data_IF_164377989530
#
_entry.id   IF_164377989530
#
_cell.length_a   1.000
_cell.length_b   1.000
_cell.length_c   1.000
_cell.angle_alpha   90.00
_cell.angle_beta   90.00
_cell.angle_gamma   90.00
#
_symmetry.space_group_name_H-M   'P 1'
#
loop_
_entity.id
_entity.type
_entity.pdbx_description
1 polymer ?
#
# COMPACT_ATOMS: atom_id res chain seq x y z
N UNK A 1 13.90 -15.95 9.14
CA UNK A 1 12.81 -16.93 8.61
C UNK A 1 12.11 -16.25 8.62
N UNK A 2 10.54 -16.23 8.19
CA UNK A 2 9.36 -15.66 7.98
C UNK A 2 8.42 -16.53 8.73
N UNK A 3 7.52 -16.40 9.41
CA UNK A 3 7.16 -17.43 10.39
C UNK A 3 5.54 -17.01 9.86
N UNK A 4 5.35 -18.76 9.64
CA UNK A 4 3.80 -19.09 9.26
C UNK A 4 3.78 -19.01 7.67
N UNK A 5 2.86 -19.88 7.38
CA UNK A 5 2.69 -19.55 6.14
C UNK A 5 2.44 -18.39 5.39
N UNK A 6 2.90 -18.01 4.28
CA UNK A 6 2.12 -17.11 3.64
C UNK A 6 2.19 -16.92 2.19
N UNK A 7 1.39 -16.64 1.43
CA UNK A 7 1.14 -16.65 -0.22
C UNK A 7 0.96 -15.51 -0.91
N UNK A 8 2.21 -15.27 -1.54
CA UNK A 8 1.73 -13.67 -2.30
C UNK A 8 0.82 -14.06 -3.40
N UNK A 9 -0.24 -14.98 -3.70
CA UNK A 9 -1.50 -15.45 -4.64
C UNK A 9 -2.71 -15.60 -3.88
N UNK A 10 -3.75 -15.34 -3.69
CA UNK A 10 -3.98 -14.20 -4.80
C UNK A 10 -3.55 -13.03 -4.35
N UNK A 11 -4.03 -11.54 -4.49
CA UNK A 11 -4.04 -10.73 -3.80
C UNK A 11 -5.21 -10.46 -2.40
N UNK A 12 -4.64 -9.87 -1.25
CA UNK A 12 -5.65 -9.88 -0.52
C UNK A 12 -5.50 -11.62 1.01
N UNK A 13 -4.59 -12.67 0.04
CA UNK A 13 -4.43 -13.58 0.85
C UNK A 13 -4.95 -13.97 2.24
N UNK A 14 -5.84 -14.42 2.72
CA UNK A 14 -5.74 -14.24 4.16
C UNK A 14 -5.10 -14.97 4.97
N UNK A 15 -3.63 -15.53 4.41
CA UNK A 15 -2.40 -15.71 5.31
C UNK A 15 -1.70 -14.50 5.46
N UNK A 16 -1.40 -13.81 4.66
CA UNK A 16 -1.09 -12.04 4.97
C UNK A 16 -2.10 -11.12 6.27
N UNK A 17 -3.67 -11.48 6.25
CA UNK A 17 -4.22 -11.16 7.24
C UNK A 17 -3.84 -10.92 8.90
N UNK A 18 -2.49 -10.99 9.10
CA UNK A 18 -2.10 -11.21 10.47
C UNK A 18 -2.27 -10.03 11.62
N UNK A 19 -3.19 -10.00 12.00
CA UNK A 19 -4.18 -8.51 12.72
C UNK A 19 -3.42 -8.98 14.19
N UNK A 20 -3.26 -10.02 14.99
CA UNK A 20 -2.61 -10.59 16.30
C UNK A 20 -1.52 -10.09 16.96
N UNK A 21 -1.26 -9.12 17.70
CA UNK A 21 -0.07 -8.68 18.09
C UNK A 21 0.80 -9.55 18.62
N UNK A 22 2.46 -9.58 18.24
CA UNK A 22 3.07 -8.99 18.14
C UNK A 22 3.79 -9.26 16.73
N UNK A 23 3.13 -10.90 16.14
CA UNK A 23 3.86 -11.77 15.21
C UNK A 23 2.46 -12.27 14.84
N UNK A 24 1.32 -11.72 14.48
CA UNK A 24 0.44 -12.22 13.85
C UNK A 24 -0.61 -13.53 14.65
N UNK A 25 -0.09 -13.84 15.32
CA UNK A 25 -0.56 -15.28 16.22
C UNK A 25 0.15 -16.53 15.82
N UNK A 26 1.74 -16.01 15.45
CA UNK A 26 2.67 -17.38 15.21
C UNK A 26 3.58 -17.26 16.33
N UNK A 27 4.25 -18.05 17.11
CA UNK A 27 5.43 -17.87 17.78
C UNK A 27 6.26 -18.87 17.02
N UNK A 28 7.26 -18.40 17.27
CA UNK A 28 8.83 -19.03 17.12
C UNK A 28 9.19 -20.31 17.27
N UNK A 29 10.18 -21.11 16.99
CA UNK A 29 10.41 -22.48 17.12
C UNK A 29 11.78 -22.55 17.23
N UNK A 30 12.39 -22.76 18.45
CA UNK A 30 13.75 -22.88 18.85
C UNK A 30 14.65 -23.89 17.48
N UNK A 31 13.50 -24.83 17.52
CA UNK A 31 13.94 -26.11 16.24
C UNK A 31 13.85 -25.05 14.41
N UNK A 32 13.56 -23.92 14.29
CA UNK A 32 13.33 -23.71 13.36
C UNK A 32 14.30 -22.89 12.88
N UNK A 33 14.86 -23.05 11.52
CA UNK A 33 16.29 -22.36 10.49
C UNK A 33 16.19 -20.87 11.11
N UNK A 34 17.07 -20.40 11.38
CA UNK A 34 17.40 -18.32 11.87
C UNK A 34 18.06 -18.29 10.09
N UNK A 35 17.70 -16.92 9.71
CA UNK A 35 18.28 -16.12 9.29
C UNK A 35 19.72 -15.63 9.81
N UNK A 36 20.94 -15.94 9.40
CA UNK A 36 22.06 -15.37 10.01
C UNK A 36 22.23 -14.29 9.55
N UNK A 37 22.57 -13.28 10.20
CA UNK A 37 23.11 -11.77 9.93
C UNK A 37 24.28 -11.79 11.03
N UNK A 38 25.14 -10.29 10.19
CA UNK A 38 25.81 -9.53 10.92
C UNK A 38 25.37 -9.06 12.06
N UNK A 39 25.68 -8.55 13.07
CA UNK A 39 25.38 -7.45 14.08
C UNK A 39 25.93 -6.43 13.66
N UNK A 40 25.06 -5.22 13.51
CA UNK A 40 25.74 -3.59 13.30
C UNK A 40 26.00 -3.49 11.37
N UNK A 41 25.65 -4.56 11.03
CA UNK A 41 25.58 -4.50 9.50
C UNK A 41 24.30 -3.57 8.73
N UNK A 42 24.64 -3.27 7.90
CA UNK A 42 23.23 -2.45 7.03
C UNK A 42 22.24 -4.30 6.25
N UNK A 43 21.56 -4.21 6.19
CA UNK A 43 20.53 -5.30 5.94
C UNK A 43 19.04 -4.78 4.92
N UNK A 44 19.33 -5.32 4.18
CA UNK A 44 17.29 -5.01 3.07
C UNK A 44 16.86 -6.25 3.57
N UNK A 45 15.21 -5.33 3.95
CA UNK A 45 14.28 -5.85 4.09
C UNK A 45 13.47 -5.79 2.73
N UNK A 46 12.87 -7.26 2.26
CA UNK A 46 12.15 -6.91 1.52
C UNK A 46 10.77 -7.62 1.58
N UNK A 47 9.59 -6.79 1.70
CA UNK A 47 8.47 -6.78 1.48
C UNK A 47 7.38 -6.43 0.69
N UNK A 48 5.86 -6.80 0.90
CA UNK A 48 5.31 -6.86 -0.14
C UNK A 48 3.72 -5.90 0.42
N UNK A 49 3.17 -5.28 0.32
CA UNK A 49 2.10 -4.74 0.12
C UNK A 49 0.74 -5.00 -0.10
N UNK A 50 -0.17 -6.45 -0.38
CA UNK A 50 -0.65 -6.39 -1.60
C UNK A 50 -1.76 -5.55 -1.55
N UNK A 51 -2.64 -5.34 -0.04
CA UNK A 51 -4.12 -4.53 0.15
C UNK A 51 -3.48 -3.18 0.45
N UNK A 52 -3.63 -2.27 0.01
CA UNK A 52 -3.81 -0.79 0.23
C UNK A 52 -4.33 -0.33 1.02
N UNK A 53 -4.72 0.16 2.50
CA UNK A 53 -5.94 0.56 3.58
C UNK A 53 -5.11 1.98 4.20
N UNK A 54 -5.02 3.07 3.12
CA UNK A 54 -4.70 4.57 3.28
C UNK A 54 -5.83 4.64 3.64
N UNK A 55 -5.88 5.39 4.55
CA UNK A 55 -7.14 6.54 5.12
C UNK A 55 -6.72 8.07 5.23
N UNK A 56 -7.02 8.60 3.93
CA UNK A 56 -6.76 9.98 3.58
C UNK A 56 -7.01 11.15 4.99
N UNK A 57 -7.70 10.90 6.04
CA UNK A 57 -7.46 12.03 6.92
C UNK A 57 -6.65 11.56 8.19
N UNK A 58 -6.19 10.50 7.93
CA UNK A 58 -5.03 10.45 8.93
C UNK A 58 -4.18 8.84 8.64
N UNK A 59 -3.35 9.31 7.50
CA UNK A 59 -2.76 7.88 7.18
C UNK A 59 -1.86 6.73 7.74
N UNK A 60 -2.12 5.80 7.59
CA UNK A 60 -1.39 5.19 8.00
C UNK A 60 0.29 5.02 8.30
N UNK A 61 1.02 3.66 8.67
CA UNK A 61 2.45 4.00 9.07
C UNK A 61 2.64 2.26 8.22
N UNK A 62 4.19 1.80 7.84
CA UNK A 62 4.59 1.35 7.79
C UNK A 62 6.32 1.29 8.91
N UNK A 63 6.23 0.30 9.50
CA UNK A 63 7.82 0.02 10.49
C UNK A 63 8.62 -1.25 10.12
N UNK A 64 9.75 -0.96 10.73
CA UNK A 64 10.54 -2.15 10.53
C UNK A 64 11.17 -2.24 12.08
N UNK A 65 11.01 -2.76 12.38
CA UNK A 65 11.36 -3.17 14.06
C UNK A 65 11.79 -4.37 14.79
N UNK A 66 12.82 -4.29 15.59
CA UNK A 66 13.52 -5.41 16.41
C UNK A 66 13.39 -5.74 17.58
N UNK A 67 13.48 -7.07 18.03
CA UNK A 67 12.94 -7.24 19.68
C UNK A 67 14.15 -9.01 19.63
N UNK A 68 14.54 -8.14 21.04
CA UNK A 68 15.49 -10.15 21.06
C UNK A 68 14.65 -10.96 22.04
N UNK A 69 14.79 -12.26 21.90
CA UNK A 69 13.77 -13.33 22.65
C UNK A 69 13.24 -14.26 21.17
N UNK A 70 12.94 -15.25 21.73
CA UNK A 70 11.72 -16.31 21.00
C UNK A 70 10.45 -15.44 20.91
N UNK A 71 9.83 -15.34 21.43
CA UNK A 71 8.62 -14.74 21.73
C UNK A 71 8.37 -13.44 22.40
N UNK A 72 9.08 -12.18 21.75
CA UNK A 72 8.99 -10.81 22.59
C UNK A 72 7.65 -10.07 22.29
N UNK A 73 7.05 -9.32 23.44
CA UNK A 73 6.13 -8.96 23.87
C UNK A 73 6.27 -7.67 22.70
N UNK A 74 4.96 -6.83 22.76
CA UNK A 74 4.77 -5.61 21.54
C UNK A 74 5.95 -4.78 22.12
N UNK A 75 5.74 -4.38 23.22
CA UNK A 75 6.74 -3.19 23.93
C UNK A 75 8.38 -3.58 24.37
N UNK A 76 8.64 -4.51 23.32
CA UNK A 76 9.77 -5.36 23.11
C UNK A 76 10.34 -4.73 22.37
N UNK A 77 9.52 -4.53 21.10
CA UNK A 77 10.21 -3.89 19.94
C UNK A 77 10.43 -2.71 19.80
N UNK A 78 12.29 -2.55 19.37
CA UNK A 78 12.32 -1.32 18.34
C UNK A 78 12.48 -0.99 17.75
N UNK A 79 11.91 0.18 17.14
CA UNK A 79 11.99 0.93 15.98
C UNK A 79 13.28 0.88 14.94
N UNK A 80 13.41 0.17 13.81
CA UNK A 80 14.53 0.76 13.08
C UNK A 80 14.39 1.73 11.97
N UNK A 81 13.28 1.30 11.55
CA UNK A 81 12.85 2.50 10.33
C UNK A 81 11.45 2.87 10.41
N UNK A 82 10.80 3.73 10.30
CA UNK A 82 9.15 3.90 10.17
C UNK A 82 8.87 5.02 8.99
N UNK A 83 7.60 4.86 8.19
CA UNK A 83 7.24 5.77 6.40
C UNK A 83 5.97 5.53 6.85
N UNK A 84 5.76 7.04 6.40
CA UNK A 84 4.16 7.08 6.04
C UNK A 84 3.61 6.16 4.77
N UNK A 85 2.31 5.65 5.13
CA UNK A 85 1.55 5.06 3.92
C UNK A 85 1.21 5.80 2.69
N UNK A 86 1.45 5.53 1.79
CA UNK A 86 1.11 6.49 0.33
C UNK A 86 -0.21 6.07 0.08
N UNK A 87 -0.80 7.17 -1.34
CA UNK A 87 -2.22 6.85 -1.66
C UNK A 87 -1.78 6.11 -3.05
N UNK A 88 -2.03 4.97 -3.61
CA UNK A 88 -1.65 4.33 -5.02
C UNK A 88 -2.81 4.87 -5.52
N UNK A 89 -4.17 5.55 -4.94
CA UNK A 89 -5.28 5.59 -6.06
C UNK A 89 -6.01 4.17 -6.33
N UNK A 90 -5.35 2.98 -5.71
CA UNK A 90 -6.20 1.40 -6.19
C UNK A 90 -5.59 1.35 -4.82
N UNK A 91 -6.79 0.13 -4.32
CA UNK A 91 -6.65 -0.59 -3.36
C UNK A 91 -5.64 -1.49 -3.31
N UNK A 92 -5.85 -2.44 -4.34
CA UNK A 92 -4.74 -3.59 -4.70
C UNK A 92 -4.14 -3.12 -5.81
N UNK A 93 -2.64 -3.40 -5.22
CA UNK A 93 -1.81 -2.38 -5.26
C UNK A 93 -0.09 -3.52 -5.45
N UNK A 94 -0.52 -4.69 -4.98
CA UNK A 94 0.95 -5.73 -4.71
C UNK A 94 2.13 -4.74 -4.88
N UNK A 95 2.41 -3.76 -3.84
CA UNK A 95 3.72 -3.19 -3.85
C UNK A 95 4.98 -3.90 -3.19
N UNK A 96 5.62 -3.92 -3.92
CA UNK A 96 7.31 -4.33 -3.48
C UNK A 96 8.13 -2.98 -2.76
N UNK A 97 8.62 -3.32 -1.19
CA UNK A 97 9.57 -2.38 -0.37
C UNK A 97 10.57 -3.16 -0.56
N UNK A 98 11.51 -2.68 -0.74
CA UNK A 98 12.99 -2.78 -0.51
C UNK A 98 13.60 -1.73 0.50
N UNK A 99 13.47 -1.75 2.01
CA UNK A 99 13.90 -1.28 3.03
C UNK A 99 15.28 -1.14 3.46
N UNK A 100 16.90 -0.57 3.27
CA UNK A 100 17.69 -1.00 3.92
C UNK A 100 17.41 -0.25 5.34
N UNK A 101 17.98 -1.03 6.83
CA UNK A 101 18.15 -1.10 7.76
C UNK A 101 19.25 -1.51 8.43
N UNK A 102 19.98 -0.33 9.58
CA UNK A 102 20.78 -0.65 10.01
C UNK A 102 20.53 -1.86 11.48
N UNK A 103 21.28 -2.76 11.15
CA UNK A 103 20.71 -3.77 12.50
C UNK A 103 21.37 -3.43 13.51
N UNK A 104 20.71 -3.84 15.02
CA UNK A 104 21.31 -3.63 16.26
C UNK A 104 23.18 -4.40 15.76
N UNK A 105 24.22 -3.18 16.73
CA UNK A 105 25.55 -3.93 17.16
C UNK A 105 25.80 -4.82 17.76
N UNK A 106 24.42 -5.38 19.16
CA UNK A 106 24.46 -6.34 20.12
C UNK A 106 23.89 -7.64 19.31
N UNK A 107 25.17 -9.06 19.27
CA UNK A 107 24.88 -9.79 18.76
C UNK A 107 23.56 -10.66 19.56
N UNK A 108 22.59 -11.84 19.22
CA UNK A 108 21.20 -12.34 19.23
C UNK A 108 21.22 -14.04 19.11
N UNK A 109 21.27 -14.84 19.94
CA UNK A 109 21.12 -16.12 19.24
C UNK A 109 19.24 -16.33 18.51
N UNK A 110 18.69 -15.34 19.55
CA UNK A 110 16.92 -15.46 19.18
C UNK A 110 16.93 -14.00 19.23
N UNK A 111 16.30 -13.40 18.28
CA UNK A 111 15.73 -12.15 17.53
C UNK A 111 15.03 -12.34 16.86
N UNK A 112 14.08 -11.36 17.06
CA UNK A 112 12.93 -11.13 15.48
C UNK A 112 13.42 -9.78 14.83
N UNK A 113 12.89 -9.64 13.71
CA UNK A 113 12.65 -8.47 12.89
C UNK A 113 11.20 -8.57 12.38
N UNK A 114 10.69 -7.51 12.72
CA UNK A 114 9.22 -7.28 12.34
C UNK A 114 8.94 -6.20 11.08
N UNK A 115 7.95 -6.34 10.13
CA UNK A 115 7.51 -5.56 9.59
C UNK A 115 5.85 -5.08 9.94
N UNK A 116 5.62 -3.66 10.63
CA UNK A 116 4.03 -3.37 10.74
C UNK A 116 3.93 -2.84 9.55
N UNK A 117 2.16 -2.40 9.25
CA UNK A 117 1.27 -1.73 9.00
C UNK A 117 0.36 -1.49 9.51
N UNK A 118 0.07 -0.38 10.51
CA UNK A 118 -0.77 0.43 11.49
C UNK A 118 -1.33 1.42 10.25
N UNK A 119 -2.90 0.42 9.73
CA UNK A 119 -3.35 1.65 8.82
C UNK A 119 -4.09 2.71 9.25
N UNK A 120 -4.30 3.18 10.91
CA UNK A 120 -5.49 3.93 10.62
C UNK A 120 -6.65 4.09 10.57
N UNK A 121 -6.97 3.30 9.61
CA UNK A 121 -8.41 3.60 9.06
C UNK A 121 -9.12 3.12 10.26
N UNK A 122 -10.38 3.94 10.34
CA UNK A 122 -11.40 3.77 11.48
C UNK A 122 -12.39 2.55 10.66
N UNK A 123 -12.44 2.70 9.84
CA UNK A 123 -13.57 1.85 8.78
C UNK A 123 -13.32 0.61 9.04
N UNK A 124 -11.92 0.34 9.17
CA UNK A 124 -11.91 -1.78 9.41
C UNK A 124 -12.26 -2.26 10.63
N UNK A 125 -12.57 -3.55 10.86
CA UNK A 125 -13.63 -4.34 11.64
C UNK A 125 -12.99 -3.15 13.37
N UNK A 126 -11.64 -3.75 13.02
CA UNK A 126 -10.97 -3.34 14.15
C UNK A 126 -10.39 -1.52 15.00
N UNK A 127 -11.38 -0.83 13.76
CA UNK A 127 -11.36 0.69 14.07
C UNK A 127 -9.72 1.52 14.25
N UNK A 128 -9.19 0.57 13.15
CA UNK A 128 -7.67 1.00 12.83
C UNK A 128 -6.77 -0.56 12.94
N UNK A 129 -7.13 -1.00 11.83
CA UNK A 129 -6.11 -2.75 11.53
C UNK A 129 -4.40 -1.77 12.14
N UNK A 130 -3.69 -3.16 12.66
CA UNK A 130 -2.51 -3.43 12.47
C UNK A 130 -2.11 -4.83 11.92
N UNK A 131 -1.34 -4.79 11.04
CA UNK A 131 -1.06 -6.46 10.29
C UNK A 131 0.63 -6.45 10.87
N UNK A 132 0.71 -7.67 10.99
CA UNK A 132 2.08 -7.84 11.91
C UNK A 132 2.86 -9.06 11.10
N UNK A 133 4.14 -8.57 10.83
CA UNK A 133 4.69 -10.12 9.89
C UNK A 133 5.78 -9.99 10.84
N UNK A 134 6.62 -11.26 11.38
CA UNK A 134 7.97 -11.32 12.31
C UNK A 134 8.58 -12.65 10.86
N UNK A 135 10.10 -12.32 11.67
CA UNK A 135 11.11 -13.08 10.92
C UNK A 135 12.11 -13.42 11.84
N UNK A 136 12.46 -14.95 12.43
CA UNK A 136 13.49 -15.25 13.33
C UNK A 136 14.34 -14.99 12.65
N UNK A 137 15.69 -14.60 12.99
CA UNK A 137 16.83 -14.21 13.20
C UNK A 137 17.83 -14.16 14.15
N UNK A 138 19.21 -14.61 13.50
CA UNK A 138 20.59 -14.65 14.85
C UNK A 138 21.60 -13.57 14.21
N UNK A 139 21.70 -13.00 14.59
CA UNK A 139 22.86 -11.83 15.13
C UNK A 139 23.87 -12.35 15.23
N UNK A 140 25.42 -12.19 14.69
CA UNK A 140 26.42 -13.15 15.07
C UNK A 140 27.63 -11.76 14.87
N UNK A 141 27.99 -11.71 16.29
CA UNK A 141 29.18 -10.95 16.58
C UNK A 141 29.92 -10.00 14.76
N UNK A 142 30.11 -8.89 15.07
CA UNK A 142 30.58 -8.09 13.88
C UNK A 142 32.36 -8.31 14.17
N UNK A 143 32.95 -8.67 13.80
CA UNK A 143 34.46 -8.48 14.10
C UNK A 143 35.42 -7.10 13.57
N UNK A 144 34.19 -6.18 13.16
CA UNK A 144 34.69 -5.14 12.96
C UNK A 144 34.54 -3.72 13.80
N UNK A 145 35.56 -3.27 14.12
CA UNK A 145 34.87 -1.74 14.53
C UNK A 145 34.83 -0.61 13.56
N UNK A 146 33.31 0.41 14.16
CA UNK A 146 32.78 1.30 13.72
C UNK A 146 32.70 1.39 12.15
N UNK A 147 31.42 1.35 12.41
CA UNK A 147 30.88 2.25 11.34
C UNK A 147 29.55 2.99 12.37
N UNK A 148 29.76 4.20 11.56
CA UNK A 148 28.73 5.01 12.05
C UNK A 148 27.62 5.00 11.49
N UNK A 149 26.49 4.82 12.34
CA UNK A 149 25.36 4.74 11.99
C UNK A 149 24.37 6.09 11.39
N UNK A 150 24.04 6.03 10.41
CA UNK A 150 23.41 7.10 9.34
C UNK A 150 22.09 7.37 10.55
N UNK A 151 21.85 7.68 11.33
CA UNK A 151 20.61 7.77 11.93
C UNK A 151 19.44 8.52 10.94
N UNK A 152 19.11 8.67 9.78
CA UNK A 152 17.84 8.73 9.90
C UNK A 152 17.17 9.29 10.37
N UNK A 153 17.27 10.77 10.87
CA UNK A 153 16.40 11.44 11.62
C UNK A 153 15.29 11.45 10.80
N UNK A 154 14.20 11.22 11.11
CA UNK A 154 12.61 11.09 11.04
C UNK A 154 12.35 12.14 12.17
N UNK A 155 12.25 13.56 11.54
CA UNK A 155 12.11 14.68 11.55
C UNK A 155 10.32 14.90 11.10
N UNK A 156 9.39 14.73 12.26
CA UNK A 156 8.24 15.26 11.65
C UNK A 156 8.18 16.31 11.13
N UNK A 157 8.16 16.19 9.38
CA UNK A 157 8.11 17.31 8.61
C UNK A 157 6.75 17.69 8.88
N UNK A 158 6.47 18.81 9.91
CA UNK A 158 5.43 19.94 9.81
C UNK A 158 4.94 19.89 8.42
N UNK A 159 3.98 19.69 8.22
CA UNK A 159 2.64 18.97 6.90
C UNK A 159 2.60 21.22 6.93
N UNK A 160 3.18 21.59 6.07
CA UNK A 160 2.55 23.11 5.73
C UNK A 160 1.87 23.09 3.92
N UNK A 161 1.06 23.58 4.53
CA UNK A 161 0.57 23.69 3.26
C UNK A 161 1.19 24.63 2.11
N UNK A 162 1.62 23.91 0.45
CA UNK A 162 2.30 24.61 -0.23
C UNK A 162 1.39 25.55 -1.28
N UNK A 163 1.64 26.52 -1.88
CA UNK A 163 0.86 27.38 -3.14
C UNK A 163 0.61 26.36 -4.37
N UNK A 164 1.23 25.19 -4.41
CA UNK A 164 1.58 24.16 -5.63
C UNK A 164 0.53 23.08 -5.69
N UNK A 165 -0.23 23.25 -3.94
CA UNK A 165 -0.97 22.20 -3.68
C UNK A 165 -1.81 22.01 -5.18
N UNK A 166 -2.59 20.60 -5.51
CA UNK A 166 -3.65 20.89 -6.70
C UNK A 166 -4.61 19.38 -6.61
N UNK A 167 -5.80 19.73 -7.09
CA UNK A 167 -6.59 18.71 -7.41
C UNK A 167 -6.84 18.50 -8.66
N UNK A 168 -6.31 16.68 -9.40
CA UNK A 168 -7.04 16.67 -10.79
C UNK A 168 -8.00 17.04 -11.28
N UNK A 169 -8.62 17.40 -12.31
CA UNK A 169 -10.11 17.78 -12.44
C UNK A 169 -11.31 16.80 -12.34
N UNK A 170 -12.37 16.71 -11.60
CA UNK A 170 -13.60 15.71 -11.07
C UNK A 170 -13.30 14.56 -12.36
N UNK A 171 -13.51 14.46 -13.15
CA UNK A 171 -13.55 13.68 -13.90
C UNK A 171 -12.75 13.89 -15.13
N UNK A 172 -11.86 12.85 -15.21
CA UNK A 172 -10.96 12.46 -16.53
C UNK A 172 -11.05 11.36 -16.81
N UNK A 173 -10.32 10.76 -17.78
CA UNK A 173 -9.63 9.72 -18.48
C UNK A 173 -7.70 9.64 -18.71
N UNK A 174 -6.95 9.02 -18.43
CA UNK A 174 -5.57 9.14 -18.91
C UNK A 174 -4.70 7.25 -18.86
N UNK A 175 -4.20 7.94 -19.60
CA UNK A 175 -3.30 6.08 -20.24
C UNK A 175 -2.43 6.38 -19.03
N UNK A 176 -1.84 4.95 -18.70
CA UNK A 176 -0.74 4.44 -18.63
C UNK A 176 0.02 3.80 -18.65
N UNK A 177 1.81 4.03 -18.79
CA UNK A 177 2.68 2.62 -18.73
C UNK A 177 3.49 2.55 -17.27
N UNK A 178 3.48 1.29 -16.84
CA UNK A 178 4.35 0.84 -15.66
C UNK A 178 5.05 0.00 -15.69
N UNK A 179 6.61 0.35 -15.51
CA UNK A 179 7.53 -0.03 -15.28
C UNK A 179 8.32 -0.85 -14.43
N UNK A 180 9.14 -1.48 -14.15
CA UNK A 180 9.67 -2.48 -13.27
C UNK A 180 10.97 -2.78 -13.20
N UNK A 181 11.66 -1.69 -13.83
CA UNK A 181 13.26 -2.05 -14.67
C UNK A 181 13.88 -3.17 -13.90
N UNK A 182 13.93 -3.62 -12.85
CA UNK A 182 15.05 -4.90 -12.27
C UNK A 182 14.21 -6.25 -12.82
N UNK A 183 13.23 -6.35 -13.11
CA UNK A 183 12.36 -8.10 -13.64
C UNK A 183 11.99 -7.00 -15.27
N UNK A 184 12.60 -6.45 -15.85
CA UNK A 184 11.94 -5.83 -17.27
C UNK A 184 10.39 -6.25 -17.33
N UNK A 185 9.55 -6.21 -16.51
CA UNK A 185 8.30 -5.90 -15.99
C UNK A 185 7.86 -5.05 -17.08
N UNK A 186 6.89 -4.90 -17.54
CA UNK A 186 6.14 -3.52 -17.83
C UNK A 186 4.09 -3.94 -17.97
N UNK A 187 3.17 -3.35 -17.55
CA UNK A 187 2.07 -3.05 -17.41
C UNK A 187 1.54 -1.75 -18.51
N UNK A 188 0.39 -1.79 -19.02
CA UNK A 188 -0.31 -0.73 -19.46
C UNK A 188 -1.57 -0.79 -19.52
N UNK A 189 -2.05 0.60 -19.62
CA UNK A 189 -3.75 0.20 -19.29
C UNK A 189 -4.10 1.78 -19.76
N UNK A 190 -5.32 2.03 -19.18
CA UNK A 190 -6.61 3.11 -18.91
C UNK A 190 -7.30 3.37 -17.92
N UNK A 191 -7.18 4.35 -17.40
CA UNK A 191 -7.85 4.90 -16.13
C UNK A 191 -8.99 5.86 -16.25
N UNK A 192 -10.03 5.60 -15.69
CA UNK A 192 -10.82 6.14 -15.94
C UNK A 192 -11.43 6.90 -14.99
N UNK A 193 -11.78 8.42 -14.37
CA UNK A 193 -11.72 8.88 -12.77
C UNK A 193 -13.13 9.18 -12.58
N UNK A 194 -13.56 9.59 -11.74
CA UNK A 194 -14.89 10.44 -11.75
C UNK A 194 -15.15 10.83 -10.29
N UNK A 195 -14.77 11.69 -9.90
CA UNK A 195 -14.98 12.18 -8.31
C UNK A 195 -16.06 12.46 -8.00
N UNK A 196 -17.38 13.28 -8.75
CA UNK A 196 -18.78 13.13 -8.12
C UNK A 196 -19.12 11.76 -7.87
N UNK A 197 -19.34 10.86 -8.89
CA UNK A 197 -19.57 9.55 -8.02
C UNK A 197 -18.80 8.56 -7.39
N UNK A 198 -18.00 9.00 -6.91
CA UNK A 198 -16.41 8.47 -6.43
C UNK A 198 -16.24 7.06 -6.86
N UNK A 199 -16.09 6.90 -8.08
CA UNK A 199 -16.00 5.86 -8.91
C UNK A 199 -14.56 5.73 -9.78
N UNK A 200 -13.94 4.60 -9.90
CA UNK A 200 -13.07 4.37 -11.27
C UNK A 200 -13.22 3.41 -11.92
N UNK A 201 -12.56 3.67 -13.28
CA UNK A 201 -12.19 2.55 -13.71
C UNK A 201 -10.84 2.35 -14.02
N UNK A 202 -10.11 0.99 -14.70
CA UNK A 202 -9.08 0.54 -14.77
C UNK A 202 -8.54 -0.44 -15.96
N UNK A 203 -8.66 -0.15 -17.01
CA UNK A 203 -8.26 -1.76 -17.63
C UNK A 203 -6.55 -1.69 -17.59
N UNK A 204 -6.38 -2.88 -17.49
CA UNK A 204 -4.50 -3.34 -17.30
C UNK A 204 -3.98 -4.05 -17.92
N UNK A 205 -3.05 -4.32 -18.96
CA UNK A 205 -2.52 -5.43 -19.32
C UNK A 205 -1.50 -5.46 -19.00
N UNK A 206 -0.96 -7.15 -18.54
CA UNK A 206 0.31 -7.47 -18.10
C UNK A 206 0.65 -8.68 -18.51
N UNK A 207 1.48 -9.10 -19.30
CA UNK A 207 1.98 -10.05 -19.51
C UNK A 207 1.03 -10.93 -20.83
N UNK A 208 0.22 -10.07 -21.91
CA UNK A 208 -0.84 -10.73 -22.51
C UNK A 208 -2.07 -10.90 -21.87
N UNK A 209 -2.33 -10.36 -20.78
CA UNK A 209 -3.78 -10.82 -19.94
C UNK A 209 -4.02 -9.52 -19.90
N UNK A 210 -5.48 -9.26 -19.76
CA UNK A 210 -5.99 -7.96 -19.43
C UNK A 210 -7.37 -8.27 -18.80
N UNK A 211 -7.03 -6.84 -17.65
CA UNK A 211 -7.78 -6.91 -16.73
C UNK A 211 -8.69 -6.08 -16.69
N UNK A 212 -10.24 -6.15 -16.08
CA UNK A 212 -10.84 -4.49 -16.12
C UNK A 212 -11.45 -4.72 -14.38
N UNK A 213 -11.02 -3.77 -13.85
CA UNK A 213 -11.40 -2.94 -12.69
C UNK A 213 -12.24 -2.47 -12.11
N UNK A 214 -13.28 -1.98 -11.58
CA UNK A 214 -14.40 -1.40 -11.41
C UNK A 214 -14.37 -1.20 -9.84
N UNK A 215 -14.22 0.06 -9.73
CA UNK A 215 -14.24 0.35 -7.95
C UNK A 215 -15.55 1.44 -7.82
N UNK A 216 -16.15 1.36 -7.23
CA UNK A 216 -17.09 1.64 -6.74
C UNK A 216 -17.22 2.58 -5.18
N UNK A 217 -16.71 3.18 -4.56
CA UNK A 217 -16.51 3.70 -3.50
C UNK A 217 -17.67 3.91 -2.83
N UNK A 218 -18.28 4.42 -3.25
CA UNK A 218 -20.01 4.61 -2.85
C UNK A 218 -20.59 3.14 -2.22
N UNK A 219 -20.53 2.19 -2.88
CA UNK A 219 -20.84 0.85 -2.15
C UNK A 219 -19.96 -0.24 -1.79
N UNK A 220 -18.56 0.60 -1.88
CA UNK A 220 -17.65 -0.54 -0.98
C UNK A 220 -17.07 -1.56 -2.14
N UNK A 221 -17.56 -2.00 -3.49
CA UNK A 221 -17.01 -2.67 -3.98
C UNK A 221 -15.82 -2.42 -5.04
N UNK A 222 -15.40 -3.22 -5.57
CA UNK A 222 -13.90 -3.84 -6.43
C UNK A 222 -14.53 -4.94 -6.80
N UNK A 223 -14.77 -4.81 -8.34
CA UNK A 223 -14.84 -6.23 -9.37
C UNK A 223 -13.46 -6.07 -10.34
N UNK A 224 -12.72 -7.20 -9.98
CA UNK A 224 -11.27 -7.57 -10.79
C UNK A 224 -11.89 -8.65 -11.82
N UNK A 225 -11.60 -8.36 -12.77
CA UNK A 225 -12.15 -9.26 -14.38
C UNK A 225 -11.34 -9.47 -15.39
N UNK A 226 -10.78 -11.04 -14.94
CA UNK A 226 -9.78 -11.71 -16.22
C UNK A 226 -10.50 -11.73 -17.26
N UNK A 227 -10.20 -10.64 -18.82
CA UNK A 227 -10.77 -11.16 -20.09
C UNK A 227 -10.61 -11.91 -20.47
N UNK A 228 -9.52 -12.87 -20.42
CA UNK A 228 -8.57 -14.26 -20.72
C UNK A 228 -9.58 -14.83 -20.52
N UNK A 229 -9.77 -15.02 -19.61
CA UNK A 229 -10.42 -16.94 -18.96
C UNK A 229 -12.04 -16.28 -18.68
N UNK A 230 -12.39 -15.29 -18.56
CA UNK A 230 -13.60 -14.38 -18.45
C UNK A 230 -14.16 -15.00 -16.47
N UNK A 231 -13.06 -14.63 -15.87
CA UNK A 231 -12.95 -14.68 -14.63
C UNK A 231 -13.39 -13.76 -13.43
N UNK A 232 -14.46 -13.01 -12.54
CA UNK A 232 -14.38 -12.23 -11.80
C UNK A 232 -14.49 -12.62 -10.55
N UNK A 233 -13.38 -11.43 -9.64
CA UNK A 233 -13.49 -11.37 -8.24
C UNK A 233 -14.26 -10.27 -8.02
N UNK A 234 -14.70 -10.14 -6.63
CA UNK A 234 -15.06 -9.20 -5.37
C UNK A 234 -14.77 -9.16 -4.84
N UNK A 235 -14.06 -7.74 -4.26
CA UNK A 235 -12.90 -7.19 -3.21
C UNK A 235 -14.14 -6.08 -2.66
N UNK A 236 -13.67 -5.66 -0.98
CA UNK A 236 -13.95 -4.74 -0.38
C UNK A 236 -13.38 -3.84 -1.25
N UNK A 237 -13.73 -2.02 -0.80
CA UNK A 237 -13.24 -1.07 -1.06
C UNK A 237 -12.96 -0.43 0.62
N UNK A 238 -12.11 0.42 0.21
CA UNK A 238 -11.57 1.25 1.72
C UNK A 238 -12.17 3.05 1.32
N UNK A 239 -11.62 3.34 1.83
CA UNK A 239 -12.64 4.83 1.45
C UNK A 239 -12.30 5.70 0.21
N UNK A 240 -12.92 6.67 -0.78
CA UNK A 240 -12.30 7.25 -1.35
C UNK A 240 -11.55 8.14 -1.17
N UNK A 241 -10.23 8.63 -1.88
CA UNK A 241 -9.23 9.49 -2.12
C UNK A 241 -9.37 10.47 -3.33
N UNK A 242 -9.51 11.79 -2.62
CA UNK A 242 -9.42 12.55 -4.38
C UNK A 242 -8.02 12.52 -4.86
N UNK A 243 -8.02 12.89 -6.24
CA UNK A 243 -6.55 12.63 -6.87
C UNK A 243 -6.26 14.18 -6.75
N UNK A 244 -5.29 14.33 -5.45
CA UNK A 244 -5.04 15.50 -5.29
C UNK A 244 -3.42 15.25 -4.81
N UNK A 245 -2.56 16.33 -4.58
CA UNK A 245 -1.30 16.81 -4.55
C UNK A 245 -1.21 17.89 -3.62
N UNK A 246 -0.05 17.19 -2.02
CA UNK A 246 0.45 18.14 -1.37
C UNK A 246 -0.53 17.71 -0.30
N UNK A 247 0.04 18.76 0.82
CA UNK A 247 -0.74 18.66 1.95
C UNK A 247 -2.31 19.64 2.62
N UNK A 248 -2.86 19.63 1.76
CA UNK A 248 -3.80 20.66 1.38
C UNK A 248 -4.99 19.57 1.80
N UNK A 249 -4.52 18.70 0.72
CA UNK A 249 -5.64 17.79 0.77
C UNK A 249 -5.61 16.39 1.75
N UNK A 250 -4.62 16.77 2.57
CA UNK A 250 -4.50 15.37 3.52
C UNK A 250 -3.71 14.14 2.95
N UNK A 251 -2.91 14.42 1.66
CA UNK A 251 -1.67 13.93 1.62
C UNK A 251 -0.28 14.35 2.15
N UNK A 252 -0.10 12.70 2.48
CA UNK A 252 1.48 13.21 3.13
C UNK A 252 2.59 13.60 2.29
N UNK A 253 2.55 14.22 1.33
CA UNK A 253 3.65 14.80 -0.11
C UNK A 253 4.32 15.95 0.24
N UNK A 254 5.64 16.06 0.56
CA UNK A 254 6.25 16.95 0.94
C UNK A 254 6.43 17.76 -0.92
N UNK A 255 6.03 19.04 -0.61
CA UNK A 255 6.55 19.67 -2.45
C UNK A 255 7.72 19.74 -2.27
N UNK A 256 8.60 19.40 -3.90
CA UNK A 256 10.14 19.30 -3.67
C UNK A 256 9.99 20.80 -4.90
N UNK A 257 9.63 20.73 -5.92
CA UNK A 257 9.49 21.47 -6.71
C UNK A 257 8.60 21.61 -7.50
N UNK A 258 8.70 23.31 -8.60
CA UNK A 258 7.60 23.54 -9.59
C UNK A 258 7.95 23.75 -10.84
N UNK A 259 7.00 23.52 -12.10
CA UNK A 259 7.12 24.16 -13.41
C UNK A 259 8.85 23.58 -13.81
N UNK A 260 9.00 22.38 -13.15
CA UNK A 260 10.17 21.35 -14.17
C UNK A 260 9.57 20.55 -15.24
N UNK A 261 10.13 20.61 -16.65
CA UNK A 261 10.09 19.63 -17.62
C UNK A 261 9.83 18.24 -17.20
N UNK A 262 8.46 17.76 -17.29
CA UNK A 262 7.85 16.25 -16.72
C UNK A 262 8.69 15.70 -16.99
N UNK A 263 8.81 14.61 -15.95
CA UNK A 263 9.92 13.40 -16.37
C UNK A 263 9.41 12.21 -17.24
N UNK A 264 7.91 12.52 -17.42
CA UNK A 264 7.49 11.66 -18.31
C UNK A 264 8.11 11.36 -20.12
N UNK A 265 8.67 12.39 -20.37
CA UNK A 265 9.13 12.74 -21.84
C UNK A 265 8.16 13.92 -22.47
N UNK A 266 6.99 14.27 -21.71
CA UNK A 266 6.39 15.59 -22.35
C UNK A 266 6.74 17.13 -22.14
N UNK A 267 6.59 17.53 -23.17
CA UNK A 267 7.04 18.97 -23.51
C UNK A 267 6.15 19.65 -21.89
N UNK A 268 5.37 19.29 -21.68
CA UNK A 268 4.45 20.09 -20.38
C UNK A 268 5.50 20.01 -19.42
N UNK A 269 5.39 21.54 -18.33
CA UNK A 269 5.82 21.45 -16.82
C UNK A 269 4.83 21.07 -15.76
N UNK A 270 5.64 20.31 -15.13
CA UNK A 270 5.23 19.45 -14.01
C UNK A 270 5.74 20.26 -12.72
N UNK A 271 5.00 20.02 -11.59
CA UNK A 271 5.27 19.96 -9.99
C UNK A 271 5.80 19.01 -9.57
N UNK A 272 6.07 18.53 -8.49
CA UNK A 272 6.53 17.54 -7.96
C UNK A 272 6.66 17.49 -6.60
N UNK A 273 6.48 16.32 -5.87
CA UNK A 273 5.85 16.59 -4.69
C UNK A 273 6.87 14.53 -3.80
N UNK A 274 7.15 14.36 -2.74
CA UNK A 274 7.96 13.25 -1.96
C UNK A 274 7.09 12.75 -0.85
N UNK A 275 6.74 11.82 -0.63
CA UNK A 275 5.77 11.08 0.52
C UNK A 275 7.22 8.94 0.67
N UNK A 276 8.22 9.53 1.40
CA UNK A 276 9.42 8.75 1.75
C UNK A 276 10.26 8.26 0.51
N UNK A 277 9.91 7.00 0.13
CA UNK A 277 10.34 6.70 -1.40
C UNK A 277 9.05 6.52 -3.04
N UNK A 278 8.28 6.81 -2.20
CA UNK A 278 7.73 7.75 -3.41
C UNK A 278 7.68 9.12 -3.99
N UNK A 279 7.65 9.27 -5.14
CA UNK A 279 8.17 10.60 -5.71
C UNK A 279 7.06 10.40 -6.80
N UNK A 280 6.11 12.13 -6.64
CA UNK A 280 4.96 12.38 -7.53
C UNK A 280 5.26 13.50 -8.84
N UNK A 281 4.51 13.22 -9.57
CA UNK A 281 4.57 14.40 -10.51
C UNK A 281 3.23 14.58 -10.90
N UNK A 282 3.03 15.70 -11.06
CA UNK A 282 1.47 16.15 -11.52
C UNK A 282 1.91 17.42 -12.77
N UNK A 283 0.72 17.53 -13.65
CA UNK A 283 1.23 18.72 -14.82
C UNK A 283 0.84 20.30 -14.25
N UNK A 284 1.73 21.04 -14.11
CA UNK A 284 1.47 22.23 -13.77
C UNK A 284 0.13 23.13 -14.14
N UNK A 285 -0.13 22.58 -15.40
CA UNK A 285 -1.42 23.53 -15.49
C UNK A 285 -2.21 21.73 -15.59
N UNK A 286 -3.25 22.20 -14.85
CA UNK A 286 -4.58 21.62 -14.51
C UNK A 286 -4.05 20.35 -13.60
N UNK A 287 -3.11 19.94 -13.19
CA UNK A 287 -2.83 19.04 -11.80
C UNK A 287 -2.95 17.70 -12.31
N UNK A 288 -2.88 17.18 -13.54
CA UNK A 288 -3.13 15.63 -13.97
C UNK A 288 -2.37 15.07 -13.56
N UNK A 289 -1.93 13.72 -13.11
CA UNK A 289 -0.86 12.67 -12.81
C UNK A 289 0.12 12.59 -14.30
N UNK A 290 1.69 12.83 -13.66
CA UNK A 290 2.49 12.52 -14.83
C UNK A 290 3.37 11.62 -14.61
N UNK A 291 3.85 11.45 -13.32
CA UNK A 291 4.41 10.23 -12.93
C UNK A 291 3.85 10.10 -11.68
N UNK A 292 4.14 8.66 -11.52
CA UNK A 292 4.21 7.70 -9.50
C UNK A 292 5.64 7.14 -9.81
N UNK A 293 6.64 7.70 -9.56
CA UNK A 293 7.70 6.78 -8.86
C UNK A 293 8.40 6.22 -7.58
N UNK A 294 9.37 5.23 -7.84
CA UNK A 294 10.27 4.91 -6.25
C UNK A 294 11.65 5.72 -6.76
N UNK A 295 12.33 6.08 -5.47
CA UNK A 295 13.37 6.52 -5.98
C UNK A 295 14.31 5.54 -5.65
N UNK A 296 14.34 4.79 -4.79
CA UNK A 296 15.03 3.24 -4.87
C UNK A 296 15.40 2.45 -5.66
N UNK A 297 14.09 2.14 -6.63
CA UNK A 297 13.94 1.10 -7.36
C UNK A 297 14.04 1.73 -8.86
N UNK A 298 13.77 3.05 -9.23
CA UNK A 298 13.14 3.37 -10.49
C UNK A 298 12.22 2.88 -10.75
N UNK A 299 11.08 1.89 -10.14
CA UNK A 299 9.51 1.49 -10.44
C UNK A 299 9.43 3.10 -10.80
N UNK A 300 8.48 3.03 -11.94
CA UNK A 300 7.73 4.02 -12.52
C UNK A 300 6.39 3.74 -13.46
N UNK A 301 5.35 4.57 -13.21
CA UNK A 301 4.04 4.89 -13.67
C UNK A 301 4.10 6.37 -14.21
N UNK A 302 3.87 5.78 -15.67
CA UNK A 302 4.10 6.63 -16.75
C UNK A 302 2.84 7.39 -17.05
N UNK A 303 1.87 8.23 -16.97
CA UNK A 303 0.55 8.55 -17.28
C UNK A 303 0.50 9.55 -18.32
N UNK A 304 -0.18 9.89 -19.30
CA UNK A 304 -0.23 10.40 -20.40
C UNK A 304 -1.39 10.10 -21.04
N UNK A 305 -1.97 11.34 -21.93
CA UNK A 305 -3.10 11.67 -22.89
C UNK A 305 -4.69 11.67 -21.90
N UNK A 306 -3.89 12.40 -20.97
CA UNK A 306 -4.80 12.66 -19.90
C UNK A 306 -6.18 13.92 -20.97
N UNK A 307 -7.34 13.63 -20.96
CA UNK A 307 -8.58 14.06 -21.69
C UNK A 307 -9.82 14.16 -20.57
N UNK A 308 -10.31 15.44 -20.15
CA UNK A 308 -11.23 16.42 -19.58
C UNK A 308 -12.84 15.53 -19.96
N UNK A 309 -13.69 15.52 -18.94
CA UNK A 309 -14.96 15.34 -19.80
C UNK A 309 -15.59 14.43 -18.48
N UNK A 310 -17.13 14.22 -18.40
CA UNK A 310 -17.71 13.78 -18.01
C UNK A 310 -18.16 11.99 -18.28
N UNK A 311 -17.04 10.86 -17.98
CA UNK A 311 -16.90 10.11 -18.20
C UNK A 311 -18.20 9.40 -18.20
N UNK A 312 -18.52 8.46 -19.58
CA UNK A 312 -19.96 7.62 -19.78
C UNK A 312 -19.98 6.78 -18.65
N UNK A 313 -21.37 7.02 -18.06
CA UNK A 313 -21.88 6.10 -17.04
C UNK A 313 -21.57 4.85 -17.46
N UNK A 314 -21.76 4.14 -18.28
CA UNK A 314 -21.57 2.56 -19.18
C UNK A 314 -20.62 2.16 -18.83
N UNK A 315 -18.90 3.16 -18.51
CA UNK A 315 -17.46 2.71 -18.88
C UNK A 315 -17.52 1.98 -17.33
N UNK A 316 -18.49 2.44 -16.05
CA UNK A 316 -18.37 2.17 -14.62
C UNK A 316 -19.57 1.15 -14.82
N UNK A 317 -20.00 0.52 -15.42
CA UNK A 317 -20.62 -0.83 -15.65
C UNK A 317 -19.40 -1.93 -15.58
N UNK A 318 -19.76 -2.82 -14.20
CA UNK A 318 -19.03 -4.37 -14.12
C UNK A 318 -19.47 -4.88 -15.52
N UNK A 319 -18.96 -5.74 -15.83
CA UNK A 319 -19.54 -7.29 -16.75
C UNK A 319 -20.14 -7.88 -16.19
N UNK A 320 -20.98 -8.02 -16.94
CA UNK A 320 -22.49 -8.81 -16.32
C UNK A 320 -21.77 -9.98 -15.75
N UNK A 321 -21.00 -10.79 -15.94
CA UNK A 321 -20.00 -12.38 -15.45
C UNK A 321 -19.89 -11.87 -14.09
N UNK A 322 -19.27 -10.46 -13.61
CA UNK A 322 -19.30 -10.15 -12.31
C UNK A 322 -20.31 -10.12 -11.46
N UNK A 323 -21.85 -9.67 -11.75
CA UNK A 323 -22.84 -9.82 -10.82
C UNK A 323 -22.92 -10.97 -10.11
N UNK A 324 -22.54 -12.60 -11.26
CA UNK A 324 -22.75 -14.06 -10.64
C UNK A 324 -21.74 -13.71 -9.03
N UNK A 325 -20.86 -12.87 -8.79
CA UNK A 325 -19.93 -13.02 -7.93
C UNK A 325 -20.66 -12.77 -6.52
N UNK A 326 -20.94 -13.38 -5.57
CA UNK A 326 -21.61 -12.48 -4.47
C UNK A 326 -20.47 -12.75 -3.34
N UNK A 327 -19.18 -13.57 -3.35
CA UNK A 327 -18.36 -13.94 -2.34
C UNK A 327 -17.47 -12.93 -2.28
N UNK A 328 -17.63 -11.42 -1.32
CA UNK A 328 -16.57 -10.62 -1.05
C UNK A 328 -15.53 -11.30 -0.70
N UNK A 329 -13.88 -11.67 -1.20
CA UNK A 329 -12.43 -11.51 -1.29
C UNK A 329 -12.28 -10.21 -0.32
N UNK A 330 -11.90 -10.38 1.02
CA UNK A 330 -11.29 -9.10 2.16
C UNK A 330 -12.88 -8.25 2.24
N UNK A 331 -14.25 -8.57 3.15
CA UNK A 331 -15.01 -7.42 3.29
C UNK A 331 -15.27 -6.99 4.65
N UNK A 332 -14.49 -5.84 4.23
CA UNK A 332 -15.19 -4.55 5.39
C UNK A 332 -16.71 -4.79 4.91
N UNK A 333 -17.97 -5.56 5.75
CA UNK A 333 -19.11 -5.37 6.07
C UNK A 333 -19.75 -5.11 7.03
N UNK A 334 -19.92 -3.23 7.00
CA UNK A 334 -20.43 -3.02 7.91
C UNK A 334 -22.00 -3.36 7.81
N UNK A 335 -22.21 -3.55 7.55
CA UNK A 335 -24.16 -4.29 7.11
C UNK A 335 -24.33 -5.67 7.69
N UNK A 336 -23.29 -6.64 7.20
CA UNK A 336 -23.17 -7.92 8.21
C UNK A 336 -22.98 -7.79 9.43
N UNK A 337 -22.24 -6.69 9.61
CA UNK A 337 -22.39 -6.04 11.63
C UNK A 337 -23.69 -6.16 12.18
N UNK A 338 -24.70 -5.36 11.68
CA UNK A 338 -25.92 -5.32 12.19
C UNK A 338 -26.75 -6.53 12.50
N UNK A 339 -26.69 -7.08 11.20
CA UNK A 339 -26.69 -8.69 11.40
C UNK A 339 -26.21 -9.48 12.54
N UNK A 340 -25.02 -9.94 12.35
CA UNK A 340 -24.51 -10.41 13.05
C UNK A 340 -24.51 -9.89 14.68
N UNK A 341 -24.70 -8.95 14.97
CA UNK A 341 -25.02 -8.48 16.42
C UNK A 341 -26.44 -8.54 17.11
N UNK A 342 -27.16 -8.55 15.93
CA UNK A 342 -28.88 -8.08 16.21
C UNK A 342 -28.83 -10.03 16.31
N UNK A 343 -28.21 -11.05 15.85
CA UNK A 343 -27.95 -12.41 15.79
C UNK A 343 -27.58 -13.03 17.00
N UNK A 344 -26.67 -12.34 17.78
CA UNK A 344 -25.90 -12.44 18.58
C UNK A 344 -26.38 -11.88 20.04
N UNK A 345 -27.18 -10.27 19.90
CA UNK A 345 -28.27 -9.77 20.85
C UNK A 345 -29.57 -10.85 21.26
N UNK A 346 -30.23 -11.25 20.07
CA UNK A 346 -31.29 -12.36 20.24
C UNK A 346 -30.93 -13.72 20.88
N UNK A 347 -29.84 -14.06 20.63
CA UNK A 347 -29.08 -15.24 21.26
C UNK A 347 -29.17 -15.17 22.85
N UNK A 348 -29.53 -13.93 23.39
CA UNK A 348 -29.16 -13.73 24.61
C UNK A 348 -30.73 -13.61 25.54
N UNK A 349 -31.54 -13.71 24.85
CA UNK A 349 -33.03 -13.82 25.15
C UNK A 349 -33.97 -14.54 25.15
N UNK A 350 -33.28 -16.45 24.87
CA UNK A 350 -33.81 -17.57 24.93
C UNK A 350 -32.77 -18.57 25.57
N UNK A 351 -32.42 -18.32 26.50
CA UNK A 351 -31.80 -19.18 28.05
C UNK A 351 -32.61 -18.71 29.30
#
# INVERSE_FOLDING_TARGET
>A
MQRGNFSLDPPGSHTCYRKMAPCGGYNSSTSQQRTVLKAGSLYTVLFQQHINHYYPPNPGKLDISFARGLDPLEEDFQTLVSFNDYNPMNHNTQTNFSIEVQLPKQSCDYCVLRVRYLTNNPDEEDYGTTFHQCSDIQLTESSSNSIQSIVLEDHPVKQQNDSHDCCTPPSFQTKFVHLIPDISYASSGEIYYDQPSKQMRFTVSIMNVTYNMWMNFTSGKQYYFNVNNQTCHLFGLNCWNDWCYGNTYNQTEQFLTANKSCSSGSSRLCNQWQNGDFLFESTSSGCYPSILSRVSSNERTVYFDAKDGPIPSEVFQPNPICFKETTMIHSHNPSARFLKQLLQEKKIWHN
#
